data_IF_372383469669
#
_entry.id   IF_372383469669
#
_cell.length_a   1.000
_cell.length_b   1.000
_cell.length_c   1.000
_cell.angle_alpha   90.00
_cell.angle_beta   90.00
_cell.angle_gamma   90.00
#
_symmetry.space_group_name_H-M   'P 1'
#
loop_
_entity.id
_entity.type
_entity.pdbx_description
1 polymer ?
#
# COMPACT_ATOMS: atom_id res chain seq x y z
N UNK A 1 13.96 -15.78 -1.24
CA UNK A 1 13.41 -14.09 -1.55
C UNK A 1 12.54 -13.85 -1.08
N UNK A 2 11.91 -12.57 -0.88
CA UNK A 2 10.55 -12.31 -0.98
C UNK A 2 10.00 -11.56 -2.25
N UNK A 3 8.74 -12.33 -2.67
CA UNK A 3 8.53 -11.53 -3.84
C UNK A 3 8.14 -10.43 -4.31
N UNK A 4 7.33 -9.94 -3.30
CA UNK A 4 6.94 -8.18 -3.24
C UNK A 4 7.81 -6.96 -3.20
N UNK A 5 8.98 -7.75 -3.05
CA UNK A 5 10.51 -6.62 -3.32
C UNK A 5 10.84 -6.16 -4.71
N UNK A 6 10.35 -6.89 -5.95
CA UNK A 6 10.32 -6.79 -7.07
C UNK A 6 9.34 -5.58 -7.49
N UNK A 7 9.92 -4.67 -8.37
CA UNK A 7 9.48 -3.53 -8.34
C UNK A 7 8.27 -4.07 -9.36
N UNK A 8 6.93 -3.14 -10.07
CA UNK A 8 6.13 -3.46 -10.92
C UNK A 8 6.45 -3.76 -12.41
N UNK A 9 7.33 -3.12 -12.62
CA UNK A 9 8.18 -3.28 -13.94
C UNK A 9 9.20 -4.28 -13.87
N UNK A 10 9.84 -4.72 -13.35
CA UNK A 10 10.42 -5.86 -13.32
C UNK A 10 9.95 -7.32 -13.22
N UNK A 11 8.36 -6.94 -12.10
CA UNK A 11 7.62 -8.01 -12.13
C UNK A 11 7.14 -8.31 -13.99
N UNK A 12 6.78 -7.52 -14.31
CA UNK A 12 6.09 -7.91 -15.44
C UNK A 12 7.02 -8.16 -16.54
N UNK A 13 8.41 -7.91 -16.65
CA UNK A 13 9.07 -9.01 -17.23
C UNK A 13 9.44 -10.01 -16.90
N UNK A 14 9.34 -10.51 -15.56
CA UNK A 14 9.78 -11.37 -15.01
C UNK A 14 8.83 -13.01 -15.07
N UNK A 15 7.36 -11.90 -15.30
CA UNK A 15 6.24 -12.60 -15.22
C UNK A 15 5.82 -12.94 -17.03
N UNK A 16 6.72 -12.65 -17.92
CA UNK A 16 6.57 -12.65 -19.38
C UNK A 16 4.96 -12.00 -19.75
N UNK A 17 4.80 -10.75 -19.15
CA UNK A 17 3.56 -10.08 -19.60
C UNK A 17 4.47 -8.97 -20.92
N UNK A 18 5.69 -8.78 -20.68
CA UNK A 18 6.43 -8.07 -21.62
C UNK A 18 8.22 -8.42 -22.10
N UNK A 19 7.61 -8.45 -23.35
CA UNK A 19 9.51 -9.43 -23.84
C UNK A 19 10.57 -8.31 -23.60
N UNK A 20 10.58 -6.80 -23.24
CA UNK A 20 11.62 -6.35 -23.36
C UNK A 20 11.73 -5.77 -21.94
N UNK A 21 13.52 -5.59 -21.56
CA UNK A 21 13.54 -5.50 -19.72
C UNK A 21 13.22 -4.10 -19.74
N UNK A 22 13.15 -3.30 -18.29
CA UNK A 22 12.54 -1.77 -17.94
C UNK A 22 14.15 -1.21 -18.20
N UNK A 23 14.92 -2.04 -18.57
CA UNK A 23 16.34 -1.35 -18.73
C UNK A 23 16.18 -0.66 -20.36
N UNK A 24 15.92 -1.40 -20.81
CA UNK A 24 15.37 -1.01 -22.19
C UNK A 24 14.71 -0.19 -22.66
N UNK A 25 13.12 -0.82 -21.92
CA UNK A 25 12.37 0.30 -22.21
C UNK A 25 11.77 0.50 -20.91
N UNK A 26 11.61 1.24 -20.27
CA UNK A 26 10.92 1.85 -19.08
C UNK A 26 9.61 2.27 -19.22
N UNK A 27 9.05 1.87 -18.12
CA UNK A 27 7.61 2.26 -17.86
C UNK A 27 7.29 4.00 -17.28
N UNK A 28 6.33 4.11 -18.00
CA UNK A 28 6.32 5.98 -18.24
C UNK A 28 5.63 5.92 -16.69
N UNK A 29 5.97 6.60 -15.47
CA UNK A 29 4.92 7.03 -14.71
C UNK A 29 4.37 8.04 -14.63
N UNK A 30 3.38 8.22 -14.00
CA UNK A 30 2.34 9.14 -13.92
C UNK A 30 2.67 9.85 -12.62
N UNK A 31 2.12 11.15 -12.54
CA UNK A 31 2.86 12.53 -11.35
C UNK A 31 1.85 12.01 -10.20
N UNK A 32 0.61 10.81 -10.22
CA UNK A 32 -0.21 10.42 -9.05
C UNK A 32 0.40 9.07 -8.46
N UNK A 33 1.38 8.41 -9.54
CA UNK A 33 1.68 7.13 -9.12
C UNK A 33 2.66 7.12 -7.45
N UNK A 34 2.51 6.15 -6.72
CA UNK A 34 3.43 6.01 -5.64
C UNK A 34 4.70 5.16 -5.63
N UNK A 35 5.61 5.30 -4.90
CA UNK A 35 6.81 4.62 -5.38
C UNK A 35 6.41 3.38 -4.74
N UNK A 36 7.21 2.01 -5.12
CA UNK A 36 7.16 0.86 -5.00
C UNK A 36 7.43 0.93 -3.40
N UNK A 37 6.00 0.15 -2.94
CA UNK A 37 6.39 -0.59 -1.36
C UNK A 37 6.63 -2.16 -1.46
N UNK A 38 7.40 -2.94 -1.27
CA UNK A 38 7.00 -4.41 -0.55
C UNK A 38 6.22 -4.81 0.47
N UNK A 39 5.46 -6.17 0.19
CA UNK A 39 4.63 -5.80 1.10
C UNK A 39 5.14 -6.10 2.92
N UNK A 40 4.05 -5.23 3.50
CA UNK A 40 4.70 -4.84 5.02
C UNK A 40 3.63 -6.04 5.96
N UNK A 41 2.88 -6.65 5.60
CA UNK A 41 2.27 -7.54 6.32
C UNK A 41 3.01 -8.32 7.37
N UNK A 42 2.74 -8.38 8.92
CA UNK A 42 3.73 -8.93 9.66
C UNK A 42 4.71 -7.58 9.92
N UNK A 43 5.10 -6.48 9.63
CA UNK A 43 5.80 -5.78 10.04
C UNK A 43 5.18 -4.51 11.40
N UNK A 44 5.75 -3.91 12.07
CA UNK A 44 5.06 -2.58 12.42
C UNK A 44 4.72 -1.83 11.65
N UNK A 45 4.83 -1.81 10.84
CA UNK A 45 4.77 -0.73 9.57
C UNK A 45 3.06 -1.12 8.45
N UNK A 46 2.78 -2.69 9.08
CA UNK A 46 1.55 -3.27 8.17
C UNK A 46 0.33 -2.06 8.75
N UNK A 47 -0.21 -1.89 6.99
CA UNK A 47 -1.75 -0.83 7.00
C UNK A 47 -2.60 -1.26 8.71
N UNK A 48 -2.88 -0.26 9.18
CA UNK A 48 -4.12 -0.74 9.87
C UNK A 48 -5.55 0.36 9.68
N UNK A 49 -6.27 -0.89 9.25
CA UNK A 49 -7.23 0.38 8.59
C UNK A 49 -7.79 1.04 10.07
N UNK A 50 -9.22 2.25 9.71
CA UNK A 50 -9.99 2.92 10.30
C UNK A 50 -10.67 2.55 11.51
N UNK A 51 -10.47 2.44 12.98
CA UNK A 51 -11.03 1.81 13.60
C UNK A 51 -9.97 0.65 14.64
N UNK A 52 -9.34 0.45 13.55
CA UNK A 52 -8.28 -0.83 14.55
C UNK A 52 -7.38 -0.45 15.37
N UNK A 53 -7.37 -1.31 16.67
CA UNK A 53 -6.56 -1.13 18.12
C UNK A 53 -5.00 -0.43 17.60
N UNK A 54 -4.65 -0.97 16.42
CA UNK A 54 -3.29 -0.65 16.31
C UNK A 54 -2.80 1.01 15.56
N UNK A 55 -3.78 2.15 15.11
CA UNK A 55 -3.55 3.13 14.91
C UNK A 55 -3.87 3.81 16.51
N UNK A 56 -3.30 5.04 16.73
CA UNK A 56 -3.22 5.79 17.82
C UNK A 56 -4.87 6.60 17.86
N UNK A 57 -5.07 6.88 17.26
CA UNK A 57 -6.37 7.38 16.89
C UNK A 57 -7.64 6.55 16.67
N UNK A 58 -8.74 6.37 17.56
CA UNK A 58 -9.77 5.94 17.73
C UNK A 58 -10.34 6.13 16.63
N UNK A 59 -11.51 5.04 16.09
CA UNK A 59 -12.20 5.36 14.81
C UNK A 59 -13.41 6.89 15.31
N UNK A 60 -13.83 8.11 14.62
CA UNK A 60 -14.89 8.82 14.72
C UNK A 60 -16.35 8.01 14.97
N UNK A 61 -16.86 8.43 16.48
CA UNK A 61 -18.00 6.92 16.61
C UNK A 61 -18.98 8.48 15.77
N UNK A 62 -20.14 8.02 14.76
CA UNK A 62 -20.61 8.59 14.47
C UNK A 62 -22.23 8.18 14.09
N UNK A 63 -22.45 7.20 14.72
CA UNK A 63 -23.60 6.57 14.92
C UNK A 63 -24.90 7.21 15.97
N UNK A 64 -24.80 7.51 16.99
CA UNK A 64 -25.36 8.72 17.49
C UNK A 64 -24.80 9.77 18.25
N UNK A 65 -25.39 10.28 18.33
CA UNK A 65 -24.75 12.25 19.50
C UNK A 65 -25.02 11.72 20.68
N UNK A 66 -24.14 11.02 21.84
CA UNK A 66 -24.73 10.98 23.14
C UNK A 66 -24.96 12.12 24.21
N UNK A 67 -26.34 11.84 24.59
CA UNK A 67 -26.59 13.39 25.64
C UNK A 67 -25.59 13.13 26.85
N UNK A 68 -25.51 14.54 27.29
CA UNK A 68 -24.46 14.86 28.17
C UNK A 68 -24.82 15.71 29.41
N UNK A 69 -25.55 15.47 30.30
CA UNK A 69 -26.28 16.51 31.56
C UNK A 69 -24.81 17.68 31.99
N UNK A 70 -25.30 18.78 31.92
CA UNK A 70 -24.55 19.81 32.99
C UNK A 70 -24.65 19.87 34.05
#
# INVERSE_FOLDING_TARGET
VEGSRISPEWHGWLHHTWDETPTDKPLVHKPWEKPHLPNLTGTAEAYAPAGSLRRAEPADRKDYEAWSPE
#
